data_IF_213920162676
#
_entry.id   IF_213920162676
#
_cell.length_a   1.000
_cell.length_b   1.000
_cell.length_c   1.000
_cell.angle_alpha   90.00
_cell.angle_beta   90.00
_cell.angle_gamma   90.00
#
_symmetry.space_group_name_H-M   'P 1'
#
loop_
_entity.id
_entity.type
_entity.pdbx_description
1 polymer ?
#
# COMPACT_ATOMS: atom_id res chain seq x y z
N UNK A 1 -12.55 2.76 -7.65
CA UNK A 1 -11.36 2.29 -8.70
C UNK A 1 -10.32 2.17 -8.54
N UNK A 2 -8.52 1.83 -9.09
CA UNK A 2 -7.29 2.09 -8.58
C UNK A 2 -7.03 2.21 -10.09
N UNK A 3 -6.23 3.39 -10.11
CA UNK A 3 -5.42 3.05 -11.68
C UNK A 3 -4.36 2.53 -11.25
N UNK A 4 -3.66 1.86 -12.25
CA UNK A 4 -2.55 1.16 -12.63
C UNK A 4 -1.28 1.30 -12.31
N UNK A 5 -1.16 2.05 -12.77
CA UNK A 5 0.07 2.87 -12.97
C UNK A 5 0.57 4.13 -11.83
N UNK A 6 -0.18 4.75 -11.24
CA UNK A 6 0.06 5.42 -10.27
C UNK A 6 -0.91 4.75 -8.64
N UNK A 7 -1.45 3.80 -8.58
CA UNK A 7 -2.03 3.18 -7.41
C UNK A 7 -3.28 4.40 -7.20
N UNK A 8 -3.67 5.57 -7.73
CA UNK A 8 -4.24 6.49 -7.29
C UNK A 8 -5.98 5.35 -7.14
N UNK A 9 -6.40 5.78 -6.13
CA UNK A 9 -7.47 5.16 -6.15
C UNK A 9 -8.72 6.53 -6.08
N UNK A 10 -9.86 6.36 -6.97
CA UNK A 10 -10.54 7.33 -6.78
C UNK A 10 -12.20 6.66 -7.59
N UNK A 11 -13.26 7.50 -7.11
CA UNK A 11 -14.88 7.42 -7.46
C UNK A 11 -14.79 8.03 -9.10
N UNK A 12 -15.98 6.72 -9.94
CA UNK A 12 -16.02 6.78 -11.45
C UNK A 12 -16.75 7.88 -11.58
N UNK A 13 -16.65 8.81 -11.90
CA UNK A 13 -17.57 9.89 -12.12
C UNK A 13 -18.12 9.63 -13.21
N UNK A 14 -17.79 8.82 -14.53
CA UNK A 14 -18.29 9.24 -15.36
C UNK A 14 -17.31 8.51 -16.55
N UNK A 15 -18.31 7.16 -17.42
CA UNK A 15 -17.86 6.49 -18.26
C UNK A 15 -18.42 6.45 -19.43
N UNK A 16 -17.73 6.58 -20.66
CA UNK A 16 -17.99 7.20 -22.27
C UNK A 16 -17.36 5.44 -22.45
N UNK A 17 -17.71 5.55 -23.66
CA UNK A 17 -17.00 3.53 -24.32
C UNK A 17 -15.68 3.01 -23.97
N UNK A 18 -14.60 3.85 -23.89
CA UNK A 18 -13.10 3.34 -23.75
C UNK A 18 -12.88 4.42 -22.51
N UNK A 19 -13.37 5.35 -21.96
CA UNK A 19 -12.49 6.38 -21.45
C UNK A 19 -13.41 6.43 -19.71
N UNK A 20 -12.61 6.30 -18.68
CA UNK A 20 -13.36 7.14 -17.56
C UNK A 20 -12.82 7.96 -16.83
N UNK A 21 -13.43 8.83 -16.21
CA UNK A 21 -13.10 9.91 -15.78
C UNK A 21 -13.12 9.83 -13.91
N UNK A 22 -12.29 9.78 -13.46
CA UNK A 22 -11.86 9.36 -12.05
C UNK A 22 -11.69 10.55 -10.80
N UNK A 23 -12.58 10.76 -10.08
CA UNK A 23 -12.47 11.64 -8.95
C UNK A 23 -11.82 10.96 -8.18
N UNK A 24 -10.35 11.77 -7.47
CA UNK A 24 -9.40 11.65 -6.17
C UNK A 24 -9.22 12.95 -5.74
N UNK A 25 -10.00 13.15 -4.65
CA UNK A 25 -10.35 14.39 -3.75
C UNK A 25 -10.57 15.55 -4.95
N UNK A 26 -10.16 17.04 -4.68
CA UNK A 26 -10.51 17.67 -5.79
C UNK A 26 -9.55 17.60 -7.11
N UNK A 27 -8.94 16.66 -7.63
CA UNK A 27 -8.67 15.99 -8.61
C UNK A 27 -9.47 15.11 -9.71
N UNK A 28 -9.54 15.60 -11.18
CA UNK A 28 -10.18 14.97 -12.24
C UNK A 28 -9.23 14.31 -13.18
N UNK A 29 -9.22 12.88 -13.55
CA UNK A 29 -8.31 12.45 -14.30
C UNK A 29 -9.25 12.02 -14.92
N UNK A 30 -9.27 12.02 -16.29
CA UNK A 30 -9.69 11.53 -18.01
C UNK A 30 -8.98 10.36 -18.40
N UNK A 31 -8.72 8.75 -18.29
CA UNK A 31 -8.12 8.05 -18.75
C UNK A 31 -8.92 6.98 -19.69
N UNK A 32 -8.14 5.92 -20.09
CA UNK A 32 -8.79 4.97 -20.64
C UNK A 32 -9.08 3.94 -19.67
N UNK A 33 -10.32 3.11 -20.02
CA UNK A 33 -10.16 1.93 -18.94
C UNK A 33 -9.62 1.15 -18.94
N UNK A 34 -8.52 0.63 -19.38
CA UNK A 34 -7.64 -0.20 -19.44
C UNK A 34 -6.38 -0.01 -17.90
N UNK A 35 -6.64 0.87 -18.25
CA UNK A 35 -5.78 1.70 -16.66
C UNK A 35 -6.33 1.94 -15.64
N UNK A 36 -7.53 1.42 -15.75
CA UNK A 36 -7.86 1.36 -14.29
C UNK A 36 -8.27 0.08 -13.39
N UNK A 37 -8.67 -0.50 -12.37
CA UNK A 37 -8.83 -1.98 -11.99
C UNK A 37 -9.89 -1.87 -11.00
N UNK A 38 -10.96 -2.55 -11.25
CA UNK A 38 -11.62 -2.82 -9.97
C UNK A 38 -11.15 -2.97 -8.74
N UNK A 39 -11.35 -2.41 -7.50
CA UNK A 39 -10.47 -2.77 -6.19
C UNK A 39 -12.16 -3.63 -5.66
N UNK A 40 -12.06 -4.50 -5.94
CA UNK A 40 -13.52 -5.74 -5.41
C UNK A 40 -13.02 -6.35 -3.68
N UNK A 41 -13.14 -5.16 -2.90
CA UNK A 41 -13.43 -5.49 -1.71
C UNK A 41 -14.72 -5.65 -1.46
N UNK A 42 -15.15 -6.14 -1.36
CA UNK A 42 -16.65 -6.79 -1.49
C UNK A 42 -16.51 -6.98 -0.03
N UNK A 43 -16.87 -6.42 1.05
CA UNK A 43 -16.71 -6.81 2.43
C UNK A 43 -18.40 -7.69 2.01
N UNK A 44 -17.77 -9.70 2.58
CA UNK A 44 -19.25 -10.65 2.37
C UNK A 44 -19.54 -10.27 3.80
N UNK A 45 -20.88 -9.33 3.35
CA UNK A 45 -21.69 -9.47 4.68
C UNK A 45 -21.54 -7.75 5.47
N UNK A 46 -21.98 -7.46 5.41
CA UNK A 46 -23.02 -5.99 5.64
C UNK A 46 -23.50 -5.20 4.50
N UNK A 47 -25.14 -5.56 5.12
CA UNK A 47 -26.42 -4.91 4.85
C UNK A 47 -26.57 -3.73 5.35
N UNK A 48 -26.74 -2.50 5.38
CA UNK A 48 -27.19 -1.14 5.88
C UNK A 48 -26.33 -0.27 6.17
N UNK A 49 -26.64 0.31 5.16
CA UNK A 49 -26.88 2.33 6.25
C UNK A 49 -25.34 3.12 5.74
N UNK A 50 -25.28 3.92 4.61
CA UNK A 50 -25.69 4.67 4.23
C UNK A 50 -23.85 5.41 4.80
N UNK A 51 -23.14 6.39 3.92
CA UNK A 51 -22.47 7.68 4.44
C UNK A 51 -21.25 7.83 5.63
N UNK A 52 -20.33 6.98 5.01
CA UNK A 52 -18.82 6.55 5.70
C UNK A 52 -18.07 7.46 4.05
N UNK A 53 -18.23 8.96 3.45
CA UNK A 53 -17.61 9.13 2.56
C UNK A 53 -16.15 8.82 2.55
N UNK A 54 -15.56 8.30 1.84
CA UNK A 54 -14.45 7.52 1.41
C UNK A 54 -13.36 9.25 1.28
N UNK A 55 -12.58 9.46 2.00
CA UNK A 55 -11.85 10.38 1.97
C UNK A 55 -11.22 10.00 1.52
N UNK A 56 -10.67 11.22 -0.03
CA UNK A 56 -9.60 10.50 -1.04
C UNK A 56 -8.62 10.10 -0.78
N UNK A 57 -7.31 10.13 -2.06
CA UNK A 57 -6.20 9.78 -1.91
C UNK A 57 -5.36 10.90 -1.16
N UNK A 58 -5.03 10.47 0.14
CA UNK A 58 -3.67 11.01 0.88
C UNK A 58 -2.78 10.84 0.42
N UNK A 59 -2.38 12.18 -0.98
CA UNK A 59 -1.03 12.45 -1.36
C UNK A 59 -0.57 12.96 -0.04
N UNK A 60 0.58 11.69 0.25
CA UNK A 60 1.37 12.28 2.01
C UNK A 60 1.12 12.71 2.92
N UNK A 61 0.53 11.44 3.55
CA UNK A 61 0.50 11.04 5.03
C UNK A 61 1.72 10.41 5.50
N UNK A 62 2.64 10.46 6.21
CA UNK A 62 4.46 10.51 6.93
C UNK A 62 4.22 8.55 6.68
N UNK A 63 4.29 8.25 5.19
CA UNK A 63 4.76 6.76 5.39
C UNK A 63 6.01 6.22 6.31
N UNK A 64 6.29 5.90 7.64
CA UNK A 64 7.52 6.13 7.96
C UNK A 64 8.05 5.12 7.30
N UNK A 65 8.96 4.93 7.04
CA UNK A 65 10.20 4.27 5.65
C UNK A 65 11.68 3.36 6.60
N UNK A 66 11.52 2.28 6.83
CA UNK A 66 12.65 1.70 7.45
C UNK A 66 13.66 1.00 5.70
N UNK A 67 15.09 1.43 6.00
CA UNK A 67 16.00 1.13 4.81
C UNK A 67 16.88 0.10 5.62
N UNK A 68 16.60 -0.63 4.83
CA UNK A 68 17.43 -1.99 4.96
C UNK A 68 18.71 -2.64 4.29
N UNK A 69 18.88 -1.59 3.09
CA UNK A 69 19.60 -1.68 1.87
C UNK A 69 21.25 -2.02 2.50
N UNK A 70 21.92 -2.70 1.97
CA UNK A 70 23.57 -3.13 2.41
C UNK A 70 23.68 -3.44 4.14
N UNK A 71 22.30 -4.02 4.83
CA UNK A 71 22.23 -4.54 5.79
C UNK A 71 23.19 -6.00 5.79
N UNK A 72 23.20 -6.36 6.62
CA UNK A 72 23.81 -8.01 6.92
C UNK A 72 22.33 -8.61 7.17
N UNK A 73 22.09 -9.66 6.63
CA UNK A 73 20.66 -10.60 6.70
C UNK A 73 20.49 -10.83 8.49
N UNK A 74 21.60 -10.98 8.95
CA UNK A 74 21.35 -11.26 10.60
C UNK A 74 20.64 -9.11 11.73
N UNK A 75 21.15 -8.72 10.60
CA UNK A 75 20.82 -7.37 11.31
C UNK A 75 19.23 -6.97 10.95
N UNK A 76 18.86 -7.65 9.70
CA UNK A 76 17.28 -7.13 9.67
C UNK A 76 16.04 -6.96 10.12
N UNK A 77 16.18 -8.70 11.00
CA UNK A 77 15.17 -8.78 12.10
C UNK A 77 15.05 -7.86 13.24
N UNK A 78 16.46 -7.65 14.05
CA UNK A 78 15.75 -6.55 14.87
C UNK A 78 15.87 -5.41 14.31
N UNK A 79 16.24 -5.11 13.19
CA UNK A 79 15.76 -3.17 12.97
C UNK A 79 14.15 -3.19 11.99
N UNK A 80 14.02 -4.53 11.58
CA UNK A 80 12.11 -4.46 10.61
C UNK A 80 11.51 -4.56 11.74
N UNK A 81 11.85 -5.44 12.80
CA UNK A 81 11.01 -5.55 14.53
C UNK A 81 10.55 -3.93 15.07
N UNK A 82 11.28 -3.24 15.01
CA UNK A 82 11.61 -2.45 15.69
C UNK A 82 10.84 -1.21 15.01
N UNK A 83 11.00 -1.10 13.24
CA UNK A 83 9.81 -0.06 12.42
C UNK A 83 8.75 -0.91 12.92
N UNK A 84 8.31 -1.93 12.35
CA UNK A 84 7.08 -2.79 13.15
C UNK A 84 6.37 -2.47 14.45
N UNK A 85 6.86 -2.32 15.31
CA UNK A 85 6.55 -1.68 16.57
C UNK A 85 6.38 -0.17 16.62
N UNK A 86 7.28 0.56 16.13
CA UNK A 86 7.15 2.05 16.00
C UNK A 86 5.88 2.36 15.22
N UNK A 87 6.09 1.40 14.27
CA UNK A 87 4.39 2.02 13.00
C UNK A 87 2.90 1.62 13.96
N UNK A 88 2.86 0.21 14.84
CA UNK A 88 2.04 0.28 15.33
C UNK A 88 1.29 1.23 16.50
N UNK A 89 3.00 1.89 17.69
CA UNK A 89 2.81 3.06 18.67
C UNK A 89 2.28 4.03 18.33
N UNK A 90 2.41 4.77 16.42
CA UNK A 90 2.37 5.35 15.86
C UNK A 90 1.22 5.45 15.16
N UNK A 91 0.18 4.46 15.02
CA UNK A 91 -1.14 3.93 14.68
C UNK A 91 -1.12 4.19 13.06
N UNK A 92 0.12 3.73 12.70
CA UNK A 92 0.17 3.93 10.89
C UNK A 92 -0.45 3.00 10.45
N UNK A 93 -1.03 3.19 9.46
CA UNK A 93 -1.88 2.24 9.09
C UNK A 93 -1.22 1.65 7.48
N UNK A 94 0.21 1.56 7.14
CA UNK A 94 0.75 1.50 6.30
C UNK A 94 2.48 1.80 6.64
N UNK A 95 3.46 1.02 6.38
CA UNK A 95 4.80 1.73 6.31
C UNK A 95 5.88 0.68 4.96
N UNK A 96 6.44 1.48 4.58
CA UNK A 96 7.95 1.41 3.76
C UNK A 96 9.00 0.57 4.05
N UNK A 97 9.44 -0.71 3.77
CA UNK A 97 10.38 -1.94 3.98
C UNK A 97 11.20 -1.55 2.57
N UNK A 98 12.47 -0.73 2.76
CA UNK A 98 13.30 -0.76 1.81
C UNK A 98 14.48 -1.85 2.03
N UNK A 99 14.52 -3.42 0.90
CA UNK A 99 15.51 -3.69 1.39
C UNK A 99 16.25 -4.36 -0.40
N UNK A 100 15.96 -3.30 -1.06
CA UNK A 100 16.68 -3.29 -2.33
C UNK A 100 16.44 -4.60 -3.55
N UNK A 101 16.59 -4.16 -4.45
CA UNK A 101 16.73 -5.39 -5.62
C UNK A 101 17.87 -6.28 -5.31
N UNK A 102 18.78 -6.34 -5.56
CA UNK A 102 19.85 -7.00 -5.28
C UNK A 102 20.15 -8.39 -5.53
N UNK A 103 20.51 -8.98 -5.25
CA UNK A 103 20.10 -10.85 -4.98
C UNK A 103 19.34 -11.44 -4.36
N UNK A 104 18.06 -10.46 -4.18
CA UNK A 104 17.13 -10.69 -3.41
C UNK A 104 16.80 -11.01 -1.70
N UNK A 105 18.23 -11.73 -1.26
CA UNK A 105 18.33 -11.95 0.19
C UNK A 105 17.43 -11.70 1.19
N UNK A 106 18.03 -10.50 1.12
CA UNK A 106 17.43 -9.05 2.05
C UNK A 106 15.23 -9.14 1.53
N UNK A 107 15.07 -9.15 0.54
CA UNK A 107 13.93 -9.29 0.23
C UNK A 107 13.21 -10.23 0.72
N UNK A 108 13.70 -11.77 1.03
CA UNK A 108 13.47 -13.04 1.18
C UNK A 108 13.12 -13.32 2.94
N UNK A 109 14.31 -12.32 3.38
CA UNK A 109 14.58 -12.63 4.71
C UNK A 109 13.25 -11.87 5.75
N UNK A 110 13.22 -10.69 4.38
CA UNK A 110 11.88 -9.86 5.40
C UNK A 110 10.64 -10.45 5.12
N UNK A 111 10.25 -10.95 4.09
CA UNK A 111 9.09 -12.09 3.86
C UNK A 111 8.79 -13.19 4.71
N UNK A 112 10.13 -13.54 5.32
CA UNK A 112 9.78 -14.51 5.66
C UNK A 112 9.55 -14.19 7.77
N UNK A 113 9.72 -12.75 7.74
CA UNK A 113 10.11 -11.75 9.33
C UNK A 113 8.30 -11.23 8.86
N UNK A 114 7.98 -11.14 7.73
CA UNK A 114 6.32 -10.32 8.19
C UNK A 114 5.12 -11.54 8.30
N UNK A 115 5.68 -12.52 7.05
CA UNK A 115 4.85 -13.97 7.65
C UNK A 115 4.63 -14.13 8.43
N UNK A 116 5.03 -14.00 9.21
CA UNK A 116 5.28 -14.63 11.40
C UNK A 116 4.50 -13.25 11.93
N UNK A 117 4.35 -12.26 11.60
CA UNK A 117 4.39 -11.00 12.36
C UNK A 117 2.65 -10.78 12.52
N UNK A 118 1.76 -11.39 13.63
CA UNK A 118 0.71 -11.13 13.77
C UNK A 118 0.33 -9.56 13.84
N UNK A 119 0.91 -8.59 14.02
CA UNK A 119 0.45 -7.44 13.47
C UNK A 119 0.70 -6.79 12.15
N UNK A 120 0.99 -7.22 11.13
CA UNK A 120 1.05 -7.41 9.78
C UNK A 120 -0.55 -7.94 8.83
N UNK A 121 -1.40 -7.15 8.14
CA UNK A 121 -2.25 -7.85 8.11
C UNK A 121 -2.47 -7.97 6.45
N UNK A 122 -1.63 -7.36 5.62
CA UNK A 122 -0.98 -7.62 4.31
C UNK A 122 0.10 -7.01 3.84
N UNK A 123 0.78 -7.81 2.76
CA UNK A 123 2.15 -7.35 2.47
C UNK A 123 1.65 -7.45 0.36
N UNK A 124 2.41 -5.89 -0.20
CA UNK A 124 2.62 -6.30 -1.36
C UNK A 124 3.57 -5.48 -1.56
N UNK A 125 4.89 -5.64 -3.38
CA UNK A 125 5.61 -5.28 -3.54
C UNK A 125 4.88 -3.92 -3.94
N UNK A 126 5.89 -2.67 -3.46
CA UNK A 126 6.04 -1.46 -4.53
C UNK A 126 5.93 -1.50 -5.93
N UNK A 127 5.06 -0.40 -6.24
CA UNK A 127 4.87 0.32 -7.77
C UNK A 127 6.27 0.90 -8.20
N UNK A 128 6.74 0.98 -9.34
CA UNK A 128 7.44 1.84 -10.18
C UNK A 128 7.62 2.96 -9.45
N UNK A 129 6.63 4.04 -8.98
CA UNK A 129 6.88 5.38 -8.60
C UNK A 129 7.29 5.04 -6.91
N UNK A 130 7.09 4.13 -5.90
CA UNK A 130 7.55 3.75 -4.80
C UNK A 130 8.84 2.75 -4.49
N UNK A 131 9.18 2.68 -5.71
CA UNK A 131 10.99 2.10 -5.17
C UNK A 131 10.73 0.66 -6.09
N UNK A 132 9.76 0.12 -6.47
CA UNK A 132 9.43 -1.25 -7.31
C UNK A 132 9.88 -2.31 -6.60
N UNK A 133 10.44 -3.29 -7.40
CA UNK A 133 10.57 -4.64 -6.81
C UNK A 133 11.56 -4.56 -5.08
N UNK A 134 12.13 -3.32 -5.01
CA UNK A 134 12.83 -2.87 -3.90
C UNK A 134 12.16 -2.54 -2.63
N UNK A 135 11.25 -2.64 -2.85
CA UNK A 135 10.34 -2.33 -1.65
C UNK A 135 9.25 -3.39 -1.36
N UNK A 136 9.10 -3.62 -0.25
CA UNK A 136 7.78 -3.68 0.40
C UNK A 136 7.22 -2.98 1.09
N UNK A 137 5.48 -2.99 0.46
CA UNK A 137 4.52 -1.72 1.46
C UNK A 137 4.10 -3.22 2.46
N UNK A 138 4.03 -3.10 3.83
CA UNK A 138 3.37 -3.58 4.45
C UNK A 138 2.45 -2.87 5.57
N UNK A 139 0.90 -3.63 5.76
CA UNK A 139 0.04 -3.07 6.15
C UNK A 139 -0.71 -3.27 7.36
N UNK A 140 -1.00 -2.42 8.31
CA UNK A 140 -1.74 -3.32 9.57
C UNK A 140 -3.22 -2.96 9.95
N UNK A 141 -3.37 -4.00 11.44
CA UNK A 141 -4.60 -3.50 10.80
C UNK A 141 -5.55 -2.49 11.91
N UNK A 142 -4.98 -1.15 11.51
CA UNK A 142 -5.52 -0.03 12.65
C UNK A 142 -7.00 0.31 11.77
N UNK A 143 -7.53 0.64 13.29
CA UNK A 143 -8.99 1.59 12.30
C UNK A 143 -8.11 3.07 11.87
N UNK A 144 -8.89 3.34 10.40
CA UNK A 144 -8.27 5.01 10.05
C UNK A 144 -8.83 5.73 11.04
#
# INVERSE_FOLDING_TARGET
MRVRTTGIRGKVIEVSRDRVILEAGELKLDMALSEIEAITTRPEGIQGDQDRGWQGPELGTTRLEVDLHGMRVNQVELELSRALDDAVLEDLSEIRVIHGKGTGALRKRVAEILEKDLRVVDTRMGYPYEGGTGVTIVMFGGEP
#
